data_IF_838179282626
#
_entry.id   IF_838179282626
#
_cell.length_a   1.000
_cell.length_b   1.000
_cell.length_c   1.000
_cell.angle_alpha   90.00
_cell.angle_beta   90.00
_cell.angle_gamma   90.00
#
_symmetry.space_group_name_H-M   'P 1'
#
loop_
_entity.id
_entity.type
_entity.pdbx_description
1 polymer ?
#
# COMPACT_ATOMS: atom_id res chain seq x y z
N UNK A 1 -0.45 -11.09 -30.43
CA UNK A 1 -0.62 -10.74 -29.61
C UNK A 1 -0.41 -11.64 -27.74
N UNK A 2 0.86 -10.58 -27.25
CA UNK A 2 1.55 -11.52 -26.38
C UNK A 2 0.98 -11.18 -25.20
N UNK A 3 -0.07 -12.32 -24.56
CA UNK A 3 -0.38 -12.33 -23.22
C UNK A 3 0.98 -11.90 -21.91
N UNK A 4 0.81 -10.96 -21.26
CA UNK A 4 1.88 -10.56 -20.20
C UNK A 4 1.59 -11.59 -19.23
N UNK A 5 2.77 -12.24 -18.95
CA UNK A 5 2.97 -13.19 -17.80
C UNK A 5 2.79 -12.28 -16.31
N UNK A 6 1.39 -12.71 -15.93
CA UNK A 6 1.18 -12.01 -14.49
C UNK A 6 2.55 -12.82 -13.40
N UNK A 7 2.79 -11.86 -13.28
CA UNK A 7 4.16 -12.40 -12.05
C UNK A 7 3.43 -13.20 -11.13
N UNK A 8 4.23 -14.69 -11.09
CA UNK A 8 3.45 -15.55 -9.88
C UNK A 8 4.24 -15.03 -8.60
N UNK A 9 3.13 -16.00 -7.83
CA UNK A 9 3.18 -15.37 -6.19
C UNK A 9 4.43 -15.28 -5.58
N UNK A 10 5.56 -16.27 -6.75
CA UNK A 10 6.78 -16.29 -6.21
C UNK A 10 8.05 -15.63 -6.79
N UNK A 11 7.98 -14.53 -7.48
CA UNK A 11 8.49 -13.80 -8.26
C UNK A 11 9.06 -12.51 -7.35
N UNK A 12 10.18 -12.45 -7.60
CA UNK A 12 10.66 -11.77 -6.73
C UNK A 12 10.55 -10.21 -7.29
N UNK A 13 10.10 -8.87 -6.32
CA UNK A 13 9.69 -8.05 -6.57
C UNK A 13 10.44 -6.98 -7.76
N UNK A 14 12.24 -7.08 -7.61
CA UNK A 14 12.94 -6.21 -8.44
C UNK A 14 12.65 -7.35 -9.61
N UNK A 15 12.91 -8.55 -9.45
CA UNK A 15 12.31 -9.40 -11.21
C UNK A 15 10.92 -8.88 -11.71
N UNK A 16 9.94 -8.73 -11.07
CA UNK A 16 8.88 -8.33 -11.42
C UNK A 16 9.12 -6.62 -12.26
N UNK A 17 9.38 -6.15 -11.34
CA UNK A 17 9.67 -4.37 -12.33
C UNK A 17 10.91 -4.36 -13.04
N UNK A 18 11.81 -5.74 -13.58
CA UNK A 18 12.36 -5.70 -14.49
C UNK A 18 12.12 -6.29 -15.39
N UNK A 19 11.38 -6.93 -15.43
CA UNK A 19 10.70 -7.78 -16.73
C UNK A 19 9.48 -6.98 -17.11
N UNK A 20 8.81 -5.91 -16.28
CA UNK A 20 7.58 -4.85 -16.84
C UNK A 20 8.06 -3.91 -17.53
N UNK A 21 9.63 -3.63 -17.55
CA UNK A 21 10.81 -2.23 -18.26
C UNK A 21 10.18 -1.11 -16.98
N UNK A 22 9.71 -0.99 -15.70
CA UNK A 22 9.52 0.13 -14.98
C UNK A 22 10.71 0.37 -14.22
N UNK A 23 11.57 -0.76 -14.13
CA UNK A 23 12.95 -0.42 -13.68
C UNK A 23 14.08 -1.04 -14.54
N UNK A 24 15.37 -0.35 -14.73
CA UNK A 24 16.92 -0.34 -16.03
C UNK A 24 17.21 -1.82 -15.43
N UNK A 25 17.75 -1.56 -14.07
CA UNK A 25 18.44 -2.63 -13.27
C UNK A 25 18.14 -3.24 -12.00
N UNK A 26 18.61 -4.07 -11.93
CA UNK A 26 18.18 -4.68 -10.65
C UNK A 26 18.46 -4.37 -9.57
N UNK A 27 18.32 -3.32 -9.05
CA UNK A 27 18.78 -2.17 -8.34
C UNK A 27 17.89 -2.00 -7.56
N UNK A 28 17.45 -2.13 -5.85
CA UNK A 28 16.34 -1.33 -5.05
C UNK A 28 16.52 -0.13 -5.57
N UNK A 29 17.10 1.08 -5.53
CA UNK A 29 17.55 2.03 -5.36
C UNK A 29 16.61 2.87 -6.43
N UNK A 30 16.35 1.88 -7.85
CA UNK A 30 15.01 2.64 -8.76
C UNK A 30 13.80 2.36 -8.30
N UNK A 31 13.35 1.67 -7.20
CA UNK A 31 12.38 1.55 -6.78
C UNK A 31 11.93 2.94 -6.35
N UNK A 32 10.70 3.48 -6.95
CA UNK A 32 9.99 4.68 -6.24
C UNK A 32 8.91 4.54 -5.17
N UNK A 33 8.57 5.12 -4.17
CA UNK A 33 7.74 4.68 -3.10
C UNK A 33 7.03 6.06 -2.85
N UNK A 34 5.59 5.49 -2.67
CA UNK A 34 4.45 6.54 -2.45
C UNK A 34 4.45 6.72 -1.08
N UNK A 35 4.54 7.50 -0.34
CA UNK A 35 4.71 7.06 1.45
C UNK A 35 3.04 7.70 1.76
N UNK A 36 2.60 6.44 2.88
CA UNK A 36 1.67 7.23 3.80
C UNK A 36 0.30 7.29 2.86
N UNK A 37 -0.62 6.27 1.93
CA UNK A 37 -1.24 7.02 0.94
C UNK A 37 -3.19 5.90 1.97
N UNK A 38 -2.95 6.89 3.12
CA UNK A 38 -4.26 6.43 4.05
C UNK A 38 -5.38 7.35 3.40
N UNK A 39 -6.14 7.91 2.97
CA UNK A 39 -7.12 8.70 2.51
C UNK A 39 -7.70 7.80 1.05
N UNK A 40 -8.32 8.20 0.54
CA UNK A 40 -9.29 8.03 -0.65
C UNK A 40 -8.84 9.47 -1.75
N UNK A 41 -7.83 10.15 -1.20
CA UNK A 41 -7.65 11.06 -1.87
C UNK A 41 -6.04 10.92 -2.64
N UNK A 42 -5.30 10.38 -1.63
CA UNK A 42 -3.72 9.79 -1.84
C UNK A 42 -3.66 8.72 -2.21
N UNK A 43 -5.01 7.54 -1.90
CA UNK A 43 -4.70 6.80 -2.84
C UNK A 43 -4.50 6.91 -4.38
N UNK A 44 -5.92 7.96 -4.78
CA UNK A 44 -6.02 8.15 -6.23
C UNK A 44 -4.77 8.78 -6.62
N UNK A 45 -4.20 9.35 -6.33
CA UNK A 45 -2.85 10.05 -6.53
C UNK A 45 -1.63 9.29 -6.47
N UNK A 46 -1.57 8.09 -5.70
CA UNK A 46 -0.36 7.00 -5.71
C UNK A 46 -0.50 6.26 -7.25
N UNK A 47 -1.73 6.07 -7.16
CA UNK A 47 -2.21 4.86 -8.71
C UNK A 47 -1.74 5.75 -9.49
N UNK A 48 -1.84 7.13 -9.43
CA UNK A 48 -1.49 7.77 -10.87
C UNK A 48 -0.43 8.16 -11.07
N UNK A 49 0.85 8.42 -9.89
CA UNK A 49 2.12 8.42 -9.64
C UNK A 49 2.96 7.53 -10.35
N UNK A 50 4.30 8.02 -10.90
CA UNK A 50 5.44 7.03 -10.87
C UNK A 50 5.73 6.06 -10.11
N UNK A 51 5.15 6.13 -9.05
CA UNK A 51 5.66 5.31 -7.79
C UNK A 51 5.48 3.40 -8.24
N UNK A 52 6.48 2.78 -7.84
CA UNK A 52 5.98 1.22 -7.93
C UNK A 52 5.26 0.61 -6.99
N UNK A 53 5.93 1.21 -5.33
CA UNK A 53 5.24 0.86 -4.53
C UNK A 53 4.56 1.87 -3.79
N UNK A 54 3.55 1.59 -3.46
CA UNK A 54 2.23 2.34 -2.47
C UNK A 54 2.61 1.71 -0.73
N UNK A 55 2.54 2.40 0.13
CA UNK A 55 2.65 2.25 0.77
C UNK A 55 1.37 2.83 1.94
N UNK A 56 0.98 2.35 2.80
CA UNK A 56 -0.03 3.04 3.80
C UNK A 56 -0.20 2.46 5.28
N UNK A 57 -0.35 2.86 6.00
CA UNK A 57 -0.52 2.42 7.25
C UNK A 57 -1.82 1.67 7.79
N UNK A 58 -2.24 0.59 8.28
CA UNK A 58 -3.60 0.24 8.63
C UNK A 58 -3.43 0.51 10.56
N UNK A 59 -4.49 1.09 10.55
CA UNK A 59 -4.85 1.42 12.00
C UNK A 59 -6.62 0.29 12.15
N UNK A 60 -6.86 0.04 13.17
CA UNK A 60 -8.28 -0.60 13.84
C UNK A 60 -8.86 0.97 14.26
N UNK A 61 -10.06 1.29 13.57
CA UNK A 61 -11.04 2.16 14.02
C UNK A 61 -11.88 2.05 15.53
N UNK A 62 -11.43 2.97 16.47
CA UNK A 62 -11.79 2.90 17.98
C UNK A 62 -10.95 2.13 18.64
N UNK A 63 -10.90 2.95 19.76
CA UNK A 63 -9.19 2.58 20.72
C UNK A 63 -9.86 1.29 21.29
N UNK A 64 -11.32 0.53 21.34
CA UNK A 64 -11.25 -0.84 22.34
C UNK A 64 -12.01 -1.67 21.61
N UNK A 65 -11.89 -2.63 20.42
CA UNK A 65 -12.52 -3.57 20.29
C UNK A 65 -11.81 -4.65 19.63
N UNK A 66 -11.71 -6.30 19.88
CA UNK A 66 -11.78 -7.55 19.36
C UNK A 66 -12.33 -7.23 18.03
N UNK A 67 -12.63 -6.20 17.50
CA UNK A 67 -13.88 -5.80 16.27
C UNK A 67 -13.60 -4.72 15.80
N UNK A 68 -12.51 -4.07 15.88
CA UNK A 68 -12.29 -2.57 15.07
C UNK A 68 -12.12 -3.20 13.83
N UNK A 69 -12.84 -1.84 12.84
CA UNK A 69 -12.17 -1.81 11.25
C UNK A 69 -11.16 -1.52 11.29
N UNK A 70 -10.58 -1.83 10.25
CA UNK A 70 -9.26 -1.34 9.64
C UNK A 70 -9.40 -0.50 8.84
N UNK A 71 -8.95 0.69 8.93
CA UNK A 71 -8.74 1.79 8.12
C UNK A 71 -7.40 2.37 8.03
N UNK A 72 -7.39 3.44 6.64
CA UNK A 72 -6.18 3.35 6.42
C UNK A 72 -5.89 4.32 7.17
N UNK A 73 -4.79 4.70 8.26
CA UNK A 73 -4.25 5.77 9.33
C UNK A 73 -3.33 5.68 9.65
N UNK A 74 -2.56 6.88 10.19
CA UNK A 74 -1.44 6.68 10.69
C UNK A 74 -1.55 7.96 11.95
N UNK A 75 -1.27 7.19 13.40
CA UNK A 75 -1.28 8.53 14.54
C UNK A 75 -0.67 9.68 14.15
N UNK A 76 -1.32 10.68 14.50
CA UNK A 76 -2.40 10.75 15.63
C UNK A 76 -3.69 10.72 14.80
N UNK A 77 -4.03 10.41 13.78
CA UNK A 77 -5.08 10.77 12.81
C UNK A 77 -5.84 9.07 13.48
N UNK A 78 -6.96 9.04 13.91
CA UNK A 78 -7.58 7.84 14.28
C UNK A 78 -8.42 7.14 13.71
N UNK A 79 -8.83 8.20 12.35
CA UNK A 79 -10.20 7.97 11.58
C UNK A 79 -9.50 8.71 10.28
N UNK A 80 -10.47 7.97 9.09
CA UNK A 80 -10.00 7.52 7.73
C UNK A 80 -11.39 7.85 6.91
N UNK A 81 -11.55 8.28 5.58
CA UNK A 81 -12.33 8.14 4.89
C UNK A 81 -12.12 6.79 3.83
N UNK A 82 -11.30 6.12 4.07
CA UNK A 82 -10.28 5.09 3.11
C UNK A 82 -10.56 3.73 4.17
N UNK A 83 -11.26 2.68 3.98
CA UNK A 83 -11.50 1.54 4.87
C UNK A 83 -10.19 0.42 4.06
N UNK A 84 -9.37 -0.43 4.72
CA UNK A 84 -8.58 -1.30 4.08
C UNK A 84 -8.84 -2.18 3.21
N UNK A 85 -10.40 -2.52 3.37
CA UNK A 85 -11.12 -3.06 2.22
C UNK A 85 -11.10 -2.21 0.65
N UNK A 86 -11.70 -1.02 1.10
CA UNK A 86 -11.83 0.14 -0.07
C UNK A 86 -10.70 0.74 -0.72
N UNK A 87 -9.75 0.27 0.15
CA UNK A 87 -8.31 0.32 -0.09
C UNK A 87 -7.18 -0.46 -1.05
N UNK A 88 -7.82 -2.16 -0.57
CA UNK A 88 -7.40 -3.20 -1.01
C UNK A 88 -7.60 -3.16 -2.35
N UNK A 89 -9.11 -2.89 -2.74
CA UNK A 89 -10.46 -3.24 -3.77
C UNK A 89 -9.79 -2.29 -5.17
N UNK A 90 -9.19 -1.49 -4.46
CA UNK A 90 -8.70 -0.04 -5.66
C UNK A 90 -7.63 -0.41 -6.10
N UNK A 91 -6.70 -0.74 -5.48
CA UNK A 91 -5.20 -0.36 -5.34
C UNK A 91 -4.91 -2.37 -6.32
N UNK A 92 -5.62 -3.34 -5.79
CA UNK A 92 -5.30 -4.58 -6.42
C UNK A 92 -5.68 -4.56 -8.09
N UNK A 93 -6.37 -3.47 -8.48
CA UNK A 93 -6.71 -3.22 -9.86
C UNK A 93 -5.42 -2.55 -10.87
N UNK A 94 -4.44 -2.62 -10.26
CA UNK A 94 -3.13 -1.83 -10.59
C UNK A 94 -2.02 -2.45 -10.55
N UNK A 95 -0.65 -1.96 -11.15
CA UNK A 95 0.59 -2.57 -11.02
C UNK A 95 1.55 -2.53 -10.68
N UNK A 96 0.93 -1.61 -9.06
CA UNK A 96 1.72 -1.22 -8.30
C UNK A 96 1.68 -2.24 -7.22
N UNK A 97 3.13 -2.55 -6.43
CA UNK A 97 3.53 -3.12 -5.08
C UNK A 97 2.93 -2.66 -3.86
N UNK A 98 2.55 -3.81 -3.05
CA UNK A 98 1.73 -2.98 -1.81
C UNK A 98 2.59 -3.12 -0.91
N UNK A 99 2.71 -2.16 0.53
CA UNK A 99 3.38 -2.20 1.60
C UNK A 99 2.43 -1.97 3.01
N UNK A 100 1.87 -2.89 3.47
CA UNK A 100 0.76 -2.17 4.49
C UNK A 100 1.81 -2.48 5.79
N UNK A 101 1.36 -1.19 6.65
CA UNK A 101 2.33 -0.78 8.29
C UNK A 101 1.28 -0.70 8.94
N UNK A 102 1.05 -1.89 9.56
CA UNK A 102 0.03 -2.09 10.91
C UNK A 102 0.40 -1.64 11.75
N UNK A 103 -0.04 -0.38 12.34
CA UNK A 103 0.25 -0.09 13.51
C UNK A 103 -0.75 -0.47 14.78
N UNK A 104 -0.03 -0.37 15.63
CA UNK A 104 -0.63 -0.85 17.28
C UNK A 104 -0.93 0.55 17.62
N UNK A 105 -2.33 0.93 18.50
CA UNK A 105 -1.96 1.66 19.62
C UNK A 105 -1.41 1.87 20.59
N UNK A 106 -0.33 2.46 20.79
CA UNK A 106 0.00 2.97 22.48
C UNK A 106 -0.40 3.70 23.33
N UNK A 107 -1.38 3.47 23.94
CA UNK A 107 -2.13 4.19 25.16
C UNK A 107 -0.67 4.51 25.96
N UNK A 108 -0.65 5.81 25.82
CA UNK A 108 0.75 6.49 26.58
C UNK A 108 -0.16 6.33 28.27
N UNK A 109 0.96 5.26 28.73
CA UNK A 109 -0.05 5.32 30.45
C UNK A 109 0.96 6.15 31.12
N UNK A 110 -0.07 7.03 31.39
CA UNK A 110 -0.03 8.32 32.22
C UNK A 110 0.66 8.20 33.74
#
# INVERSE_FOLDING_TARGET
>A
MSEGVRGAWSENILDYFLNTNQIKTRDGAEIIWYHAANSKSQMKEAIKSAAHMVEADVLLRGCKAEKGEPIMAHPPEMNSDNTLQEWLQEILNTDKGIKLDFKRYIEKII
#
